data_IF_439025702755
#
_entry.id   IF_439025702755
#
_cell.length_a   1.000
_cell.length_b   1.000
_cell.length_c   1.000
_cell.angle_alpha   90.00
_cell.angle_beta   90.00
_cell.angle_gamma   90.00
#
_symmetry.space_group_name_H-M   'P 1'
#
loop_
_entity.id
_entity.type
_entity.pdbx_description
1 polymer ?
#
# COMPACT_ATOMS: atom_id res chain seq x y z
N UNK A 1 -26.26 21.09 12.73
CA UNK A 1 -25.26 21.72 12.28
C UNK A 1 -23.89 20.91 11.74
N UNK A 2 -23.71 20.14 11.05
CA UNK A 2 -22.30 19.30 10.68
C UNK A 2 -21.56 20.35 10.23
N UNK A 3 -20.35 20.18 11.35
CA UNK A 3 -18.95 21.01 10.73
C UNK A 3 -18.59 20.20 9.91
N UNK A 4 -18.38 20.44 8.56
CA UNK A 4 -17.53 19.79 7.49
C UNK A 4 -15.78 19.87 8.10
N UNK A 5 -15.46 18.80 8.15
CA UNK A 5 -14.28 18.72 8.54
C UNK A 5 -13.38 18.66 6.87
N UNK A 6 -12.85 19.57 6.82
CA UNK A 6 -11.56 19.90 5.66
C UNK A 6 -10.50 19.11 5.99
N UNK A 7 -10.45 18.01 5.21
CA UNK A 7 -9.45 17.01 5.58
C UNK A 7 -7.75 17.69 5.19
N UNK A 8 -7.17 18.11 6.68
CA UNK A 8 -5.97 18.72 5.86
C UNK A 8 -4.83 17.78 5.41
N UNK A 9 -3.74 18.33 4.98
CA UNK A 9 -3.00 17.39 5.05
C UNK A 9 -2.45 16.52 5.76
N UNK A 10 -1.77 15.39 5.67
CA UNK A 10 -1.47 14.13 6.92
C UNK A 10 -0.33 14.67 7.11
N UNK A 11 0.04 14.71 8.64
CA UNK A 11 1.14 15.09 9.18
C UNK A 11 1.40 13.76 10.30
N UNK A 12 2.29 13.94 10.26
CA UNK A 12 3.45 12.79 11.62
C UNK A 12 3.90 13.62 12.66
N UNK A 13 4.35 12.76 13.55
CA UNK A 13 5.56 13.58 14.67
C UNK A 13 6.54 12.82 14.54
N UNK A 14 7.41 13.53 14.19
CA UNK A 14 8.98 12.85 13.79
C UNK A 14 9.59 12.89 15.27
N UNK A 15 9.74 12.11 15.81
CA UNK A 15 10.82 12.10 17.29
C UNK A 15 12.10 11.67 16.89
N UNK A 16 13.12 11.93 17.99
CA UNK A 16 14.59 11.28 18.02
C UNK A 16 13.76 10.20 18.69
N UNK A 17 14.49 8.75 18.40
CA UNK A 17 14.39 7.51 19.27
C UNK A 17 15.21 7.48 20.15
N UNK A 18 16.20 8.22 20.46
CA UNK A 18 17.10 8.18 21.77
C UNK A 18 17.18 8.74 22.59
N UNK A 19 16.25 10.07 22.12
CA UNK A 19 15.44 10.77 23.75
C UNK A 19 14.53 10.40 23.92
N UNK A 20 13.31 9.27 22.71
CA UNK A 20 12.48 8.83 23.80
C UNK A 20 12.42 7.58 24.67
N UNK A 21 13.83 6.75 23.87
CA UNK A 21 13.92 5.71 24.64
C UNK A 21 14.85 6.23 26.47
N UNK A 22 15.14 7.67 26.11
CA UNK A 22 15.67 8.08 27.40
C UNK A 22 14.30 8.69 28.65
N UNK A 23 13.02 8.84 28.15
CA UNK A 23 11.85 9.56 28.91
C UNK A 23 12.15 10.75 27.91
N UNK A 24 12.30 11.29 26.83
CA UNK A 24 11.89 12.77 26.63
C UNK A 24 11.32 12.67 25.14
N UNK A 25 10.18 13.66 25.56
CA UNK A 25 9.30 13.57 24.16
C UNK A 25 10.09 15.04 23.48
N UNK A 26 11.17 14.74 22.41
CA UNK A 26 11.71 15.76 21.11
C UNK A 26 11.90 14.62 20.00
N UNK A 27 10.42 16.17 19.61
CA UNK A 27 10.50 15.77 18.38
C UNK A 27 9.64 17.00 17.53
N UNK A 28 8.88 17.29 16.12
CA UNK A 28 8.06 17.99 15.74
C UNK A 28 6.86 17.66 14.87
N UNK A 29 5.54 18.17 15.05
CA UNK A 29 4.94 17.55 13.83
C UNK A 29 4.71 18.56 12.61
N UNK A 30 5.05 17.40 11.20
CA UNK A 30 5.49 17.95 10.06
C UNK A 30 4.21 17.95 9.16
N UNK A 31 4.41 18.26 8.06
CA UNK A 31 3.13 17.37 6.94
C UNK A 31 4.41 16.65 6.67
N UNK A 32 3.53 15.27 6.41
CA UNK A 32 3.74 13.68 6.09
C UNK A 32 5.00 13.90 4.91
N UNK A 33 4.74 14.52 3.96
CA UNK A 33 5.26 14.99 2.83
C UNK A 33 6.85 15.41 2.55
N UNK A 34 7.09 16.47 4.04
CA UNK A 34 8.09 17.27 4.36
C UNK A 34 8.85 15.88 5.55
N UNK A 35 8.72 14.96 5.56
CA UNK A 35 8.92 14.72 7.04
C UNK A 35 10.42 13.92 6.82
N UNK A 36 10.70 13.57 5.60
CA UNK A 36 12.18 13.14 5.28
C UNK A 36 13.28 14.37 4.66
N UNK A 37 12.83 15.74 4.93
CA UNK A 37 13.65 16.77 4.83
C UNK A 37 14.10 17.52 5.95
N UNK A 38 13.89 16.52 7.48
CA UNK A 38 14.09 16.89 8.51
C UNK A 38 15.27 16.59 8.92
N UNK A 39 16.39 17.99 8.97
CA UNK A 39 17.43 17.75 9.80
C UNK A 39 17.26 17.24 10.86
N UNK A 40 18.00 16.55 11.75
CA UNK A 40 18.42 16.35 13.07
C UNK A 40 18.19 18.32 14.17
N UNK A 41 18.56 19.26 14.13
CA UNK A 41 18.61 20.40 13.98
C UNK A 41 16.91 21.02 14.29
N UNK A 42 16.48 20.62 13.32
CA UNK A 42 14.89 20.52 12.88
C UNK A 42 13.94 19.82 13.80
N UNK A 43 14.23 18.48 13.95
CA UNK A 43 13.71 17.29 15.09
C UNK A 43 13.90 18.11 16.62
N UNK A 44 14.81 18.54 16.75
CA UNK A 44 15.57 19.06 18.16
C UNK A 44 15.11 20.76 18.80
N UNK A 45 14.55 21.04 17.53
CA UNK A 45 14.29 22.81 17.26
C UNK A 45 13.61 23.33 18.62
N UNK A 46 12.74 22.93 19.49
CA UNK A 46 12.05 23.14 20.59
C UNK A 46 13.16 22.58 21.89
N UNK A 47 13.50 21.60 21.95
CA UNK A 47 14.64 20.77 23.07
C UNK A 47 16.01 21.93 23.16
N UNK A 48 16.18 22.80 21.86
CA UNK A 48 17.33 23.40 21.67
C UNK A 48 18.32 23.04 22.30
N UNK A 49 18.93 22.11 22.05
CA UNK A 49 20.25 21.06 21.84
C UNK A 49 19.96 19.76 21.04
N UNK A 50 21.12 19.44 20.19
CA UNK A 50 21.14 18.18 19.73
C UNK A 50 22.38 17.36 20.33
N UNK A 51 21.71 15.76 21.22
CA UNK A 51 23.19 15.33 21.82
C UNK A 51 23.81 14.18 20.72
N UNK A 52 24.81 13.77 21.12
CA UNK A 52 25.36 12.38 20.23
C UNK A 52 24.43 11.14 20.35
N UNK A 53 24.33 10.74 19.30
CA UNK A 53 23.56 9.43 19.42
C UNK A 53 22.33 10.02 18.98
N UNK A 54 21.62 10.87 18.63
CA UNK A 54 20.40 11.66 18.29
C UNK A 54 19.62 11.48 16.85
N UNK A 55 20.85 10.32 16.30
CA UNK A 55 20.98 10.52 14.01
C UNK A 55 19.26 9.47 13.63
N UNK A 56 18.79 8.63 14.87
CA UNK A 56 18.06 7.90 15.18
C UNK A 56 16.45 8.78 14.69
N UNK A 57 15.54 9.05 13.76
CA UNK A 57 14.15 9.75 14.36
C UNK A 57 13.65 8.26 13.35
N UNK A 58 12.00 8.91 13.63
CA UNK A 58 10.91 8.03 13.91
C UNK A 58 9.89 8.88 13.93
N UNK A 59 8.96 8.36 13.15
CA UNK A 59 7.40 8.86 13.13
C UNK A 59 6.71 8.37 14.58
N UNK A 60 6.42 8.63 15.31
CA UNK A 60 5.85 8.24 16.81
C UNK A 60 4.38 8.54 16.67
N UNK A 61 3.52 9.06 15.97
CA UNK A 61 2.66 9.63 15.75
C UNK A 61 2.24 10.15 14.54
N UNK A 62 0.96 9.87 14.02
CA UNK A 62 0.35 10.13 13.15
C UNK A 62 -1.23 10.85 12.73
N UNK A 63 -1.24 12.07 12.09
CA UNK A 63 -2.47 12.31 12.11
C UNK A 63 -3.31 12.42 10.11
N UNK A 64 -4.44 11.88 10.11
CA UNK A 64 -4.77 11.94 8.41
C UNK A 64 -4.18 10.97 7.72
N UNK A 65 -3.15 9.72 8.18
CA UNK A 65 -3.02 8.58 7.33
C UNK A 65 -3.61 7.88 7.59
N UNK A 66 -4.18 6.84 6.37
CA UNK A 66 -4.83 5.95 6.49
C UNK A 66 -4.05 4.58 7.49
N UNK A 67 -4.95 3.57 8.68
CA UNK A 67 -4.24 2.70 9.10
C UNK A 67 -2.88 3.29 10.13
N UNK A 68 -3.14 4.24 10.84
CA UNK A 68 -2.03 4.89 12.11
C UNK A 68 -1.52 3.60 12.18
N UNK A 69 0.01 3.64 12.36
CA UNK A 69 1.05 3.02 12.56
C UNK A 69 2.59 3.86 12.66
N UNK A 70 3.53 3.74 13.54
CA UNK A 70 4.41 4.23 13.53
C UNK A 70 5.41 3.75 12.27
N UNK A 71 6.09 4.74 11.67
CA UNK A 71 6.83 4.73 10.51
C UNK A 71 8.17 4.98 10.34
N UNK A 72 8.81 4.66 9.67
CA UNK A 72 9.71 5.37 9.15
C UNK A 72 9.85 7.02 7.95
N UNK A 73 10.39 7.93 8.12
CA UNK A 73 10.39 9.19 7.57
C UNK A 73 9.87 8.50 5.92
N UNK A 74 10.67 7.81 5.56
CA UNK A 74 10.32 7.99 4.24
C UNK A 74 8.96 7.54 3.81
N UNK A 75 8.79 6.40 4.41
CA UNK A 75 7.06 5.95 4.95
C UNK A 75 6.01 6.98 5.12
N UNK A 76 6.37 7.43 5.70
CA UNK A 76 5.71 9.16 6.08
C UNK A 76 5.91 10.06 4.79
N UNK A 77 6.82 10.29 3.86
CA UNK A 77 6.79 11.32 2.79
C UNK A 77 5.98 10.72 1.75
N UNK A 78 6.37 9.13 1.60
CA UNK A 78 5.39 8.53 0.23
C UNK A 78 3.60 8.65 0.57
N UNK A 79 3.40 8.25 1.74
CA UNK A 79 1.58 8.86 1.96
C UNK A 79 1.27 10.08 1.71
N UNK A 80 2.38 11.19 2.48
CA UNK A 80 1.82 12.84 1.71
C UNK A 80 1.87 12.95 0.50
N UNK A 81 2.76 11.97 -0.65
CA UNK A 81 2.52 12.33 -1.72
C UNK A 81 1.46 11.44 -2.66
N UNK A 82 1.37 10.01 -1.84
CA UNK A 82 0.09 9.84 -2.24
C UNK A 82 -1.30 10.51 -2.07
N UNK A 83 -1.27 11.38 -1.05
CA UNK A 83 -2.38 12.20 -0.66
C UNK A 83 -2.67 13.66 -1.60
N UNK A 84 -1.22 13.90 -2.05
CA UNK A 84 -1.21 14.83 -2.97
C UNK A 84 -2.12 14.30 -4.31
N UNK A 85 -1.46 13.31 -5.35
CA UNK A 85 -1.98 12.50 -5.74
C UNK A 85 -3.16 11.97 -6.15
N UNK A 86 -3.47 12.00 -5.12
CA UNK A 86 -4.73 11.48 -4.91
C UNK A 86 -6.64 12.47 -4.43
N UNK A 87 -5.86 13.12 -3.29
CA UNK A 87 -6.43 13.96 -2.83
C UNK A 87 -7.29 13.49 -1.37
N UNK A 88 -7.70 14.03 -0.63
CA UNK A 88 -8.14 14.02 0.66
C UNK A 88 -9.58 12.74 0.58
N UNK A 89 -10.25 13.16 -0.67
CA UNK A 89 -11.41 12.21 -0.72
C UNK A 89 -11.34 10.55 -1.04
N UNK A 90 -10.24 10.24 -1.67
CA UNK A 90 -9.59 9.00 -2.09
C UNK A 90 -8.65 8.11 -0.59
N UNK A 91 -8.80 9.55 -0.38
CA UNK A 91 -7.50 8.12 1.24
C UNK A 91 -8.31 8.03 2.27
N UNK A 92 -10.24 8.24 2.20
CA UNK A 92 -10.34 8.30 3.76
C UNK A 92 -11.01 6.54 3.86
N UNK A 93 -10.39 6.57 5.21
CA UNK A 93 -10.43 4.95 6.04
C UNK A 93 -11.66 4.55 5.82
N UNK A 94 -12.62 5.26 5.96
CA UNK A 94 -14.26 5.01 6.48
C UNK A 94 -14.97 4.76 4.88
N UNK A 95 -14.08 5.27 3.52
CA UNK A 95 -14.68 4.51 2.39
C UNK A 95 -14.71 3.30 2.09
N UNK A 96 -16.01 2.58 1.66
CA UNK A 96 -16.45 1.63 1.71
C UNK A 96 -15.33 0.90 0.06
N UNK A 97 -14.43 0.05 0.35
CA UNK A 97 -14.04 0.09 -1.15
C UNK A 97 -14.91 -0.90 -1.58
N UNK A 98 -15.39 -0.42 -2.75
CA UNK A 98 -16.58 -0.97 -3.55
C UNK A 98 -15.89 -2.38 -4.29
N UNK A 99 -15.86 -3.10 -3.45
CA UNK A 99 -15.44 -4.13 -4.21
C UNK A 99 -16.20 -4.82 -5.90
N UNK A 100 -15.74 -4.29 -7.39
CA UNK A 100 -16.10 -4.79 -8.43
C UNK A 100 -15.86 -6.38 -8.02
N UNK A 101 -16.64 -6.99 -7.99
CA UNK A 101 -16.93 -8.32 -8.14
C UNK A 101 -16.79 -8.47 -9.42
N UNK A 102 -15.35 -8.90 -10.19
CA UNK A 102 -14.86 -9.41 -11.29
C UNK A 102 -15.74 -10.12 -11.94
N UNK A 103 -16.73 -10.48 -12.70
CA UNK A 103 -17.27 -11.67 -13.25
C UNK A 103 -16.09 -12.48 -13.83
N UNK A 104 -16.48 -13.52 -12.40
CA UNK A 104 -15.40 -14.87 -12.91
C UNK A 104 -16.46 -15.74 -14.42
N UNK A 105 -15.46 -15.37 -15.44
CA UNK A 105 -15.92 -16.01 -16.94
C UNK A 105 -15.79 -17.18 -16.27
N UNK A 106 -16.77 -18.37 -16.30
CA UNK A 106 -17.14 -19.34 -15.93
C UNK A 106 -16.17 -20.02 -17.79
N UNK A 107 -15.49 -20.87 -17.90
CA UNK A 107 -15.31 -22.03 -19.06
C UNK A 107 -16.19 -22.96 -19.18
N UNK A 108 -16.74 -22.33 -19.98
CA UNK A 108 -18.60 -22.91 -20.57
C UNK A 108 -17.20 -24.62 -20.74
N UNK A 109 -17.36 -25.62 -20.31
CA UNK A 109 -17.16 -26.98 -21.24
C UNK A 109 -18.74 -27.08 -21.68
N UNK A 110 -18.19 -27.71 -23.36
CA UNK A 110 -19.13 -27.96 -24.17
C UNK A 110 -19.25 -29.41 -23.94
N UNK A 111 -20.07 -30.12 -23.60
CA UNK A 111 -20.58 -31.50 -23.01
C UNK A 111 -21.05 -32.18 -24.71
N UNK A 112 -20.23 -32.66 -25.44
CA UNK A 112 -20.86 -33.79 -26.36
C UNK A 112 -22.03 -33.48 -27.05
N UNK A 113 -21.57 -33.24 -28.89
CA UNK A 113 -22.09 -33.57 -29.58
C UNK A 113 -22.36 -35.10 -30.26
N UNK A 114 -22.99 -36.14 -30.33
CA UNK A 114 -23.33 -37.23 -30.47
C UNK A 114 -22.62 -37.26 -31.95
N UNK A 115 -21.96 -38.57 -32.15
CA UNK A 115 -21.34 -39.18 -33.34
C UNK A 115 -22.77 -40.18 -33.66
N UNK A 116 -23.40 -40.20 -35.02
CA UNK A 116 -24.56 -40.94 -34.96
C UNK A 116 -23.67 -42.09 -36.28
N UNK A 117 -23.54 -42.90 -36.10
CA UNK A 117 -23.66 -43.93 -37.06
C UNK A 117 -23.13 -44.56 -38.25
N UNK A 118 -22.34 -45.81 -38.18
CA UNK A 118 -21.75 -46.68 -39.26
C UNK A 118 -20.91 -46.18 -40.60
N UNK A 119 -20.44 -47.04 -41.00
CA UNK A 119 -19.98 -48.52 -41.06
C UNK A 119 -18.74 -49.13 -41.84
N UNK A 120 -18.41 -49.92 -41.28
CA UNK A 120 -16.96 -50.97 -41.90
C UNK A 120 -17.98 -52.47 -42.03
N UNK A 121 -17.30 -53.12 -42.77
CA UNK A 121 -15.92 -53.16 -43.27
C UNK A 121 -15.20 -53.41 -44.84
N UNK A 122 -13.99 -53.27 -45.13
CA UNK A 122 -13.48 -54.03 -46.53
C UNK A 122 -11.89 -53.68 -46.51
N UNK A 123 -10.97 -55.10 -46.02
CA UNK A 123 -9.84 -55.51 -46.30
C UNK A 123 -9.17 -54.87 -47.55
N UNK A 124 -7.57 -55.06 -48.16
CA UNK A 124 -6.50 -56.29 -47.17
C UNK A 124 -5.36 -54.97 -46.84
N UNK A 125 -4.56 -54.78 -46.26
CA UNK A 125 -2.69 -54.74 -46.10
C UNK A 125 -2.29 -55.66 -46.82
N UNK A 126 -1.96 -55.24 -47.92
CA UNK A 126 -0.46 -56.20 -48.56
C UNK A 126 0.74 -55.09 -49.52
N UNK A 127 1.85 -54.62 -48.92
CA UNK A 127 3.01 -54.67 -49.67
C UNK A 127 4.12 -53.88 -49.13
N UNK A 128 5.59 -54.98 -49.20
CA UNK A 128 6.61 -54.44 -48.12
C UNK A 128 7.20 -55.80 -47.63
N UNK A 129 7.64 -57.11 -48.35
CA UNK A 129 8.82 -57.25 -49.00
C UNK A 129 10.17 -57.78 -48.09
N UNK A 130 10.97 -58.36 -48.11
CA UNK A 130 12.19 -58.54 -47.89
C UNK A 130 12.12 -59.99 -46.47
N UNK A 131 12.40 -60.93 -46.51
CA UNK A 131 13.16 -62.06 -45.41
C UNK A 131 13.08 -63.55 -46.03
#
# INVERSE_FOLDING_TARGET
MSAAVTHEAPRVWVGCLACYNSGRLVGVWVDAASAEDLSLADVHREAGRVWLGCEEVWCLDTDGIPNPHEMGVSTAAAWGELFERVGAERQRPDRPVRLVRGARRSRGARRGDRLRGAVAPGSVPVDGVVG
#
